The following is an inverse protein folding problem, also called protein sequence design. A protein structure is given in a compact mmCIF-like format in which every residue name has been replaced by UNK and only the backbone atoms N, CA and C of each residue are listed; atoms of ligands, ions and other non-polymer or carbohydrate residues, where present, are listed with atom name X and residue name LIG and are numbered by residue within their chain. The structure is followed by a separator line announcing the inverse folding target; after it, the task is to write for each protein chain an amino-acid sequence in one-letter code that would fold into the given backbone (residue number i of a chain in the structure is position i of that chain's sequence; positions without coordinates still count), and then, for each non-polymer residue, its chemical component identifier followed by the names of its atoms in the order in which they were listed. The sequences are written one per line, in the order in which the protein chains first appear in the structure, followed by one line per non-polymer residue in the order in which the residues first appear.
data_IF_828856689054
#
_entry.id   IF_828856689054
#
_cell.length_a   1.000
_cell.length_b   1.000
_cell.length_c   1.000
_cell.angle_alpha   90.00
_cell.angle_beta   90.00
_cell.angle_gamma   90.00
#
_symmetry.space_group_name_H-M   'P 1'
#
loop_
_entity.id
_entity.type
_entity.pdbx_description
1 polymer ?
#
# COMPACT_ATOMS: atom_id res chain seq x y z
N UNK A 1 -20.41 -22.73 -2.99
CA UNK A 1 -19.54 -22.70 -1.83
C UNK A 1 -19.14 -21.58 -1.80
N UNK A 2 -19.37 -20.78 -0.51
CA UNK A 2 -18.41 -19.23 -0.56
C UNK A 2 -17.25 -19.35 -0.17
N UNK A 3 -16.81 -18.37 -1.33
CA UNK A 3 -15.20 -19.01 -2.04
C UNK A 3 -14.35 -16.88 -1.78
N UNK A 4 -13.44 -16.93 -1.24
CA UNK A 4 -12.70 -15.92 -1.51
C UNK A 4 -11.04 -15.84 -2.21
N UNK A 5 -10.45 -14.83 -3.08
CA UNK A 5 -9.04 -14.65 -3.25
C UNK A 5 -8.49 -13.65 -2.74
N UNK A 6 -7.25 -13.35 -2.11
CA UNK A 6 -6.44 -12.93 -2.09
C UNK A 6 -5.60 -12.11 -2.59
N UNK A 7 -5.58 -10.72 -2.77
CA UNK A 7 -4.06 -10.30 -3.98
C UNK A 7 -5.14 -10.78 -4.93
N UNK A 8 -4.08 -10.43 -5.80
CA UNK A 8 -3.82 -10.95 -7.31
C UNK A 8 -2.92 -12.17 -7.51
N UNK A 9 -3.64 -13.48 -7.09
CA UNK A 9 -2.34 -14.50 -7.43
C UNK A 9 -2.38 -14.42 -9.19
N UNK A 10 -0.86 -15.29 -9.34
CA UNK A 10 -0.81 -15.68 -10.99
C UNK A 10 -1.78 -16.87 -11.42
N UNK A 11 -2.38 -16.70 -12.18
CA UNK A 11 -3.62 -17.84 -13.07
C UNK A 11 -2.81 -18.88 -13.26
N UNK A 12 -1.24 -19.16 -13.63
CA UNK A 12 -0.51 -20.19 -14.12
C UNK A 12 -0.37 -20.16 -12.81
N UNK A 13 0.00 -19.99 -11.70
CA UNK A 13 0.29 -20.59 -10.03
C UNK A 13 -0.91 -21.36 -9.68
N UNK A 14 -1.58 -20.51 -9.02
CA UNK A 14 -3.03 -21.06 -8.18
C UNK A 14 -4.46 -20.57 -8.84
N UNK A 15 -5.43 -21.38 -9.23
CA UNK A 15 -6.33 -21.30 -10.11
C UNK A 15 -7.31 -20.62 -8.75
N UNK A 16 -7.84 -19.23 -9.13
CA UNK A 16 -8.90 -18.34 -8.42
C UNK A 16 -10.37 -18.76 -8.54
N UNK A 17 -11.11 -19.81 -7.57
CA UNK A 17 -12.47 -19.87 -7.45
C UNK A 17 -13.34 -19.32 -8.12
N UNK A 18 -13.98 -19.43 -8.94
CA UNK A 18 -15.24 -19.21 -9.91
C UNK A 18 -16.25 -18.24 -8.77
N UNK A 19 -15.96 -16.75 -8.69
CA UNK A 19 -17.54 -16.13 -8.11
C UNK A 19 -16.47 -15.86 -6.64
N UNK A 20 -15.18 -15.95 -6.54
CA UNK A 20 -14.69 -15.88 -5.27
C UNK A 20 -14.92 -14.05 -5.15
N UNK A 21 -15.18 -13.64 -3.68
CA UNK A 21 -15.04 -12.43 -3.17
C UNK A 21 -13.39 -11.88 -3.15
N UNK A 22 -13.47 -10.65 -3.66
CA UNK A 22 -11.89 -10.21 -3.50
C UNK A 22 -11.46 -9.25 -2.46
N UNK A 23 -10.37 -10.08 -2.18
CA UNK A 23 -9.81 -9.77 -0.60
C UNK A 23 -8.88 -8.79 -0.96
N UNK A 24 -8.14 -7.97 -0.78
CA UNK A 24 -6.93 -7.32 -1.00
C UNK A 24 -6.81 -5.73 -0.42
N UNK A 25 -5.84 -5.08 0.25
CA UNK A 25 -5.99 -3.87 0.66
C UNK A 25 -5.28 -3.05 -0.35
N UNK A 26 -4.84 -3.37 -1.34
CA UNK A 26 -4.60 -2.83 -2.36
C UNK A 26 -5.21 -2.84 -4.04
N UNK A 27 -6.57 -3.72 -3.58
CA UNK A 27 -7.27 -3.49 -4.96
C UNK A 27 -8.89 -2.48 -4.06
N UNK A 28 -8.77 -1.19 -4.82
CA UNK A 28 -10.21 -0.35 -4.54
C UNK A 28 -11.72 -1.27 -4.54
N UNK A 29 -12.39 -1.13 -3.43
CA UNK A 29 -13.67 -1.89 -3.84
C UNK A 29 -13.41 -2.64 -3.14
N UNK A 30 -12.54 -3.70 -2.88
CA UNK A 30 -12.54 -5.13 -2.57
C UNK A 30 -13.17 -5.06 -0.68
N UNK A 31 -12.89 -6.06 -0.30
CA UNK A 31 -13.11 -6.79 1.00
C UNK A 31 -12.37 -6.46 1.82
N UNK A 32 -12.97 -6.62 3.34
CA UNK A 32 -11.57 -6.55 4.22
C UNK A 32 -11.86 -7.63 4.81
N UNK A 33 -10.74 -9.05 4.97
CA UNK A 33 -10.63 -9.93 5.78
C UNK A 33 -10.95 -9.73 6.85
N UNK A 34 -10.35 -8.52 7.39
CA UNK A 34 -10.30 -8.56 8.56
C UNK A 34 -12.10 -8.54 9.71
N UNK A 35 -12.75 -7.42 8.53
CA UNK A 35 -14.26 -7.46 8.40
C UNK A 35 -15.36 -8.67 8.45
N UNK A 36 -14.79 -10.11 8.05
CA UNK A 36 -15.43 -10.74 7.86
C UNK A 36 -15.48 -11.85 8.91
N UNK A 37 -16.97 -12.00 8.76
CA UNK A 37 -16.98 -13.46 9.87
C UNK A 37 -16.29 -14.59 10.04
N UNK A 38 -16.14 -14.84 11.07
CA UNK A 38 -15.26 -16.62 11.46
C UNK A 38 -16.21 -17.39 10.65
N UNK A 39 -15.42 -18.14 10.28
CA UNK A 39 -16.39 -19.41 9.38
C UNK A 39 -17.19 -19.10 8.19
N UNK A 40 -17.07 -18.32 7.63
CA UNK A 40 -17.65 -17.35 7.09
C UNK A 40 -17.40 -17.96 5.53
N UNK A 41 -16.43 -18.76 4.93
CA UNK A 41 -15.93 -19.18 3.72
C UNK A 41 -15.72 -21.06 4.05
N UNK A 42 -15.71 -21.62 2.81
CA UNK A 42 -15.58 -22.58 2.41
C UNK A 42 -13.96 -22.94 1.29
N UNK A 43 -13.86 -21.47 0.85
CA UNK A 43 -12.81 -21.74 0.15
C UNK A 43 -11.74 -20.52 0.33
N UNK A 44 -10.85 -20.62 0.48
CA UNK A 44 -9.71 -19.33 0.06
C UNK A 44 -8.61 -19.70 -0.43
N UNK A 45 -8.34 -18.54 -1.59
CA UNK A 45 -7.09 -18.43 -2.28
C UNK A 45 -6.14 -17.39 -2.26
N UNK A 46 -5.09 -17.83 -1.78
CA UNK A 46 -4.56 -16.32 -0.90
C UNK A 46 -2.84 -16.21 -1.92
N UNK A 47 -2.37 -15.25 -2.29
CA UNK A 47 -1.68 -14.17 -2.34
C UNK A 47 -0.63 -14.04 -1.21
N UNK A 48 -0.02 -14.61 -0.45
CA UNK A 48 0.57 -14.38 0.76
C UNK A 48 1.34 -13.29 0.49
N UNK A 49 1.49 -11.39 1.14
CA UNK A 49 2.16 -10.85 0.73
C UNK A 49 3.23 -10.98 1.52
N UNK A 50 4.53 -10.40 1.03
CA UNK A 50 6.13 -10.54 1.17
C UNK A 50 6.93 -10.32 2.67
N UNK A 51 6.20 -9.04 3.32
CA UNK A 51 6.37 -8.87 4.75
C UNK A 51 5.94 -10.32 6.12
N UNK A 52 6.86 -10.21 6.57
CA UNK A 52 6.95 -11.31 7.92
C UNK A 52 5.56 -11.05 8.71
N UNK A 53 5.92 -10.28 9.14
CA UNK A 53 4.52 -9.79 10.22
C UNK A 53 2.96 -9.92 9.13
N UNK A 54 3.07 -9.13 8.33
CA UNK A 54 1.87 -8.74 7.27
C UNK A 54 1.58 -10.45 6.85
N UNK A 55 2.78 -11.34 6.26
CA UNK A 55 2.16 -12.49 6.16
C UNK A 55 1.29 -13.59 7.16
N UNK A 56 1.75 -13.58 8.42
CA UNK A 56 1.20 -14.18 9.67
C UNK A 56 -0.07 -13.57 9.78
N UNK A 57 -0.42 -12.20 9.90
CA UNK A 57 -1.81 -11.72 9.77
C UNK A 57 -2.58 -11.93 9.01
N UNK A 58 -2.12 -12.13 7.51
CA UNK A 58 -2.58 -12.46 6.67
C UNK A 58 -2.93 -13.96 6.54
N UNK A 59 -2.28 -14.81 6.85
CA UNK A 59 -2.40 -16.16 6.72
C UNK A 59 -3.51 -16.52 8.03
N UNK A 60 -3.68 -15.92 9.12
CA UNK A 60 -4.38 -15.91 10.37
C UNK A 60 -5.43 -15.90 10.24
N UNK A 61 -5.25 -14.64 9.45
CA UNK A 61 -7.07 -14.04 8.86
C UNK A 61 -8.20 -14.78 8.04
N UNK A 62 -7.09 -15.30 6.67
CA UNK A 62 -7.69 -16.19 5.84
C UNK A 62 -7.87 -17.69 6.96
N UNK A 63 -7.53 -18.04 7.92
CA UNK A 63 -7.68 -19.33 8.55
C UNK A 63 -9.23 -19.00 9.21
N UNK A 64 -8.57 -17.78 10.44
CA UNK A 64 -10.13 -17.50 11.06
C UNK A 64 -11.84 -17.25 10.04
N UNK A 65 -11.64 -17.26 8.85
CA UNK A 65 -12.64 -16.81 8.16
C UNK A 65 -12.97 -18.29 7.40
N UNK A 66 -11.86 -19.44 7.27
CA UNK A 66 -12.19 -20.39 6.45
C UNK A 66 -13.12 -21.21 8.02
N UNK A 67 -14.55 -22.15 7.28
CA UNK A 67 -15.27 -23.08 8.01
C UNK A 67 -13.69 -24.35 8.12
N UNK A 68 -13.98 -25.07 9.70
CA UNK A 68 -13.66 -26.13 9.72
C UNK A 68 -13.70 -27.31 8.72
N UNK A 69 -12.94 -27.95 7.89
CA UNK A 69 -12.72 -28.73 6.73
C UNK A 69 -12.75 -27.67 5.29
N UNK A 70 -12.51 -26.69 5.99
CA UNK A 70 -12.15 -25.31 4.30
C UNK A 70 -11.31 -25.61 3.67
N UNK A 71 -11.02 -25.27 2.20
CA UNK A 71 -9.93 -25.52 1.54
C UNK A 71 -9.49 -24.02 1.87
N UNK A 72 -7.97 -23.84 2.04
CA UNK A 72 -6.90 -22.97 1.73
C UNK A 72 -5.70 -23.13 1.03
N UNK A 73 -5.65 -22.54 0.13
CA UNK A 73 -4.39 -22.83 -1.38
C UNK A 73 -3.93 -21.45 -1.12
N UNK A 74 -2.72 -21.49 -0.63
CA UNK A 74 -1.59 -20.11 0.02
C UNK A 74 -0.41 -20.47 -0.95
N UNK A 75 -0.06 -19.18 -1.73
CA UNK A 75 1.27 -19.37 -2.52
C UNK A 75 2.02 -17.93 -2.57
N UNK A 76 3.08 -18.12 -2.85
CA UNK A 76 4.16 -16.98 -2.23
C UNK A 76 5.54 -17.27 -3.25
N UNK A 77 5.99 -16.20 -3.71
CA UNK A 77 7.24 -16.21 -4.87
C UNK A 77 8.28 -16.64 -3.92
N UNK A 78 8.84 -17.52 -4.30
CA UNK A 78 9.94 -18.23 -3.38
C UNK A 78 10.87 -17.51 -3.04
N UNK A 79 11.22 -16.48 -3.16
CA UNK A 79 12.53 -15.63 -2.76
C UNK A 79 11.62 -14.08 -2.01
N UNK A 80 10.33 -14.20 -1.68
CA UNK A 80 9.37 -13.33 -1.28
C UNK A 80 8.66 -14.14 -0.45
N UNK A 81 9.19 -14.31 0.44
CA UNK A 81 8.03 -15.26 1.42
C UNK A 81 8.04 -16.50 1.41
N UNK A 82 7.75 -17.28 0.37
CA UNK A 82 7.48 -18.48 -0.16
C UNK A 82 8.14 -19.65 0.54
N UNK A 83 9.38 -19.68 0.88
CA UNK A 83 10.23 -20.93 1.80
C UNK A 83 10.04 -20.63 3.04
N UNK A 84 9.02 -19.57 3.86
CA UNK A 84 8.40 -19.74 5.58
C UNK A 84 7.37 -20.12 5.32
N UNK A 85 6.59 -19.81 4.14
CA UNK A 85 5.05 -20.27 3.89
C UNK A 85 4.85 -21.74 4.79
N UNK A 86 5.35 -22.84 4.35
CA UNK A 86 4.73 -24.18 4.74
C UNK A 86 4.88 -24.09 6.48
N UNK A 87 6.13 -23.84 7.25
CA UNK A 87 6.22 -23.22 8.81
C UNK A 87 5.37 -22.64 9.17
N UNK A 88 4.76 -21.09 8.41
CA UNK A 88 3.56 -20.48 8.94
C UNK A 88 2.47 -21.75 9.16
N UNK A 89 1.78 -21.96 8.56
CA UNK A 89 0.99 -22.82 8.18
C UNK A 89 1.26 -23.86 9.19
N UNK A 90 1.99 -24.93 9.47
CA UNK A 90 2.73 -25.55 10.21
C UNK A 90 1.94 -25.41 12.01
N UNK A 91 2.79 -24.15 11.71
CA UNK A 91 2.20 -22.80 13.54
C UNK A 91 1.20 -23.31 13.54
N UNK A 92 0.31 -22.86 13.04
CA UNK A 92 -0.66 -22.43 13.50
C UNK A 92 -1.70 -24.04 13.33
N UNK A 93 -0.69 -25.35 13.45
CA UNK A 93 -1.40 -26.49 13.35
C UNK A 93 -1.89 -27.03 12.09
N UNK A 94 -1.55 -26.47 11.36
CA UNK A 94 -2.41 -26.92 9.57
C UNK A 94 -1.66 -28.14 9.39
N UNK A 95 -2.02 -29.24 8.94
CA UNK A 95 -1.53 -30.12 7.94
C UNK A 95 -1.31 -29.65 6.67
N UNK A 96 0.10 -29.12 5.99
CA UNK A 96 0.20 -28.33 4.65
C UNK A 96 1.08 -29.57 3.61
N UNK A 97 0.05 -29.45 2.57
CA UNK A 97 0.89 -30.42 1.43
C UNK A 97 1.53 -29.49 0.51
N UNK A 98 2.59 -28.78 0.63
CA UNK A 98 3.23 -27.95 -0.33
C UNK A 98 3.95 -28.80 -1.81
N UNK A 99 3.83 -27.93 -2.95
CA UNK A 99 4.10 -27.58 -4.14
C UNK A 99 4.80 -26.78 -4.81
N UNK A 100 5.90 -26.63 -6.11
CA UNK A 100 6.01 -25.59 -6.34
C UNK A 100 6.31 -25.14 -7.81
N UNK A 101 5.75 -24.67 -8.26
CA UNK A 101 5.36 -24.15 -10.05
C UNK A 101 5.72 -21.88 -9.94
N UNK A 102 6.68 -22.24 -11.09
CA UNK A 102 6.84 -20.84 -11.93
C UNK A 102 7.76 -20.00 -10.69
N UNK A 103 8.52 -21.01 -9.92
CA UNK A 103 9.36 -19.93 -8.57
C UNK A 103 8.08 -19.63 -7.79
N UNK A 104 7.19 -20.12 -7.50
CA UNK A 104 6.44 -19.65 -6.15
C UNK A 104 6.13 -20.94 -5.63
N UNK A 105 6.32 -20.99 -4.02
CA UNK A 105 5.51 -21.99 -3.53
C UNK A 105 4.18 -22.13 -3.15
N UNK A 106 3.41 -23.20 -3.08
CA UNK A 106 1.90 -23.37 -3.19
C UNK A 106 1.88 -24.31 -1.92
N UNK A 107 0.85 -23.90 -0.88
CA UNK A 107 0.58 -24.68 0.19
C UNK A 107 -0.56 -24.84 0.24
N UNK A 108 -1.33 -26.31 -0.42
CA UNK A 108 -2.87 -26.47 0.10
C UNK A 108 -2.70 -26.94 1.56
N UNK A 109 -4.36 -26.96 2.50
CA UNK A 109 -4.64 -27.08 3.46
C UNK A 109 -5.96 -27.23 3.69
N UNK A 110 -6.65 -28.20 4.12
CA UNK A 110 -7.66 -28.03 4.85
C UNK A 110 -7.75 -27.62 6.09
N UNK A 111 -8.61 -26.79 6.64
CA UNK A 111 -8.40 -25.80 7.71
C UNK A 111 -8.96 -26.51 9.01
N UNK A 112 -7.61 -27.35 9.90
CA UNK A 112 -8.38 -27.96 11.07
C UNK A 112 -9.40 -27.66 12.13
N UNK A 113 -10.08 -28.33 12.79
CA UNK A 113 -11.22 -28.06 13.93
C UNK A 113 -10.91 -26.47 14.87
N UNK A 114 -9.44 -26.96 15.24
CA UNK A 114 -8.30 -26.37 15.96
C UNK A 114 -7.56 -25.83 15.65
N UNK A 115 -7.18 -24.27 15.95
CA UNK A 115 -5.97 -23.28 15.63
C UNK A 115 -5.34 -22.96 16.51
N UNK A 116 -3.82 -22.88 16.04
CA UNK A 116 -2.98 -22.31 17.59
C UNK A 116 -2.43 -21.06 17.50
N UNK A 117 -2.49 -20.50 17.86
CA UNK A 117 -1.46 -18.90 17.85
C UNK A 117 -2.36 -17.83 16.54
N UNK A 118 -2.94 -17.93 16.16
CA UNK A 118 -3.81 -17.57 15.44
C UNK A 118 -4.01 -15.83 15.97
N UNK A 119 -4.83 -15.76 16.91
CA UNK A 119 -4.74 -14.43 17.90
C UNK A 119 -3.80 -13.75 17.94
N UNK A 120 -2.98 -14.23 18.36
CA UNK A 120 -1.76 -13.39 18.75
C UNK A 120 -0.95 -12.96 16.98
N UNK A 121 -0.82 -13.70 16.22
CA UNK A 121 -0.50 -13.09 14.77
C UNK A 121 -1.77 -12.14 14.48
N UNK A 122 -2.63 -12.40 14.52
CA UNK A 122 -4.03 -11.39 13.90
C UNK A 122 -3.58 -9.90 14.95
N UNK A 123 -3.23 -10.15 15.91
CA UNK A 123 -2.63 -8.98 17.20
C UNK A 123 -1.61 -7.56 16.68
N UNK A 124 -0.40 -8.85 16.37
CA UNK A 124 0.98 -8.69 16.09
C UNK A 124 0.77 -7.70 14.68
N UNK A 125 0.14 -8.18 13.66
CA UNK A 125 -0.23 -8.00 12.55
C UNK A 125 -1.58 -6.76 12.58
N UNK A 126 -2.05 -6.02 13.19
CA UNK A 126 -3.04 -5.24 13.92
C UNK A 126 -2.84 -3.60 13.37
N UNK A 127 -3.08 -2.72 13.25
CA UNK A 127 -2.63 -1.51 13.35
C UNK A 127 -2.69 -1.03 14.76
N UNK A 128 -1.44 0.13 15.01
CA UNK A 128 -1.03 0.70 16.06
C UNK A 128 -0.69 1.78 16.00
N UNK A 129 -0.63 2.24 17.73
CA UNK A 129 -0.16 3.71 17.80
C UNK A 129 1.69 3.48 17.53
N UNK A 130 1.80 4.26 16.63
CA UNK A 130 3.77 4.70 16.87
C UNK A 130 3.73 5.22 17.74
N UNK A 131 5.67 5.28 18.43
CA UNK A 131 5.96 6.42 19.37
C UNK A 131 5.88 7.77 18.97
N UNK A 132 5.86 8.29 17.46
CA UNK A 132 5.52 9.70 16.99
C UNK A 132 3.73 10.18 17.21
N UNK A 133 2.87 8.86 17.87
CA UNK A 133 1.53 9.30 17.62
C UNK A 133 1.09 8.99 16.71
N UNK A 134 1.45 8.59 15.58
CA UNK A 134 0.55 8.26 14.50
C UNK A 134 0.18 6.46 14.53
N UNK A 135 -1.10 6.08 14.10
CA UNK A 135 -1.55 4.91 13.65
C UNK A 135 -0.38 4.40 12.51
N UNK A 136 -0.40 3.31 12.40
CA UNK A 136 0.28 2.95 11.39
C UNK A 136 0.21 1.31 11.17
N UNK A 137 0.80 0.64 10.55
CA UNK A 137 0.18 -1.02 10.38
C UNK A 137 1.34 -2.13 9.48
N UNK A 138 1.62 -2.94 9.94
CA UNK A 138 2.37 -4.18 9.11
C UNK A 138 2.09 -3.97 7.74
N UNK A 139 3.02 -3.81 6.97
CA UNK A 139 2.67 -4.30 5.70
C UNK A 139 2.60 -2.70 4.75
N UNK A 140 2.35 -1.66 5.46
CA UNK A 140 1.91 -0.43 4.96
C UNK A 140 4.13 -0.01 4.73
N UNK A 141 3.77 1.08 4.16
CA UNK A 141 5.23 1.43 3.30
C UNK A 141 6.21 2.09 4.94
N UNK A 142 7.02 1.74 5.22
CA UNK A 142 7.88 2.15 6.30
C UNK A 142 6.57 2.49 7.51
N UNK A 143 6.27 0.85 7.83
CA UNK A 143 5.43 1.29 8.40
C UNK A 143 5.79 1.83 9.94
N UNK A 144 6.73 1.13 10.44
CA UNK A 144 7.53 1.48 12.16
C UNK A 144 7.68 3.03 12.25
N UNK A 145 8.50 3.66 11.11
CA UNK A 145 9.22 5.29 10.91
C UNK A 145 8.50 6.07 9.95
N UNK A 146 9.35 6.86 10.42
CA UNK A 146 9.04 8.10 8.95
C UNK A 146 10.41 7.72 8.02
N UNK A 147 10.12 7.60 6.33
CA UNK A 147 10.99 7.13 5.59
C UNK A 147 11.70 8.21 5.49
N UNK A 148 13.29 7.73 5.19
CA UNK A 148 14.22 8.91 4.62
C UNK A 148 14.25 9.93 3.58
N UNK A 149 13.43 9.17 2.66
CA UNK A 149 13.17 10.05 1.45
C UNK A 149 11.98 11.15 1.66
N UNK A 150 10.65 10.63 2.99
CA UNK A 150 9.41 11.83 3.17
C UNK A 150 10.23 12.79 4.47
N UNK A 151 11.48 12.51 4.91
CA UNK A 151 11.98 13.22 5.68
C UNK A 151 12.78 14.07 5.30
N UNK A 152 13.41 13.69 4.20
CA UNK A 152 14.16 15.20 3.14
C UNK A 152 13.04 15.73 2.59
N UNK A 153 11.83 15.05 1.88
CA UNK A 153 10.80 16.29 1.66
C UNK A 153 10.27 17.48 2.26
N UNK A 154 10.09 16.49 4.00
CA UNK A 154 9.86 17.31 4.85
C UNK A 154 10.37 18.51 5.08
N UNK A 155 12.03 18.54 5.22
CA UNK A 155 12.77 19.48 5.79
C UNK A 155 12.65 20.41 4.38
N UNK A 156 12.59 20.25 3.53
CA UNK A 156 12.71 21.41 2.41
C UNK A 156 11.14 21.74 1.18
N UNK A 157 9.97 21.49 2.12
CA UNK A 157 8.55 21.78 2.02
C UNK A 157 9.05 23.21 2.24
N UNK A 158 8.31 23.80 1.56
CA UNK A 158 7.81 25.54 1.59
C UNK A 158 6.40 25.14 2.35
N UNK A 159 5.55 26.84 2.78
CA UNK A 159 4.81 26.57 3.55
C UNK A 159 3.96 26.79 1.90
N UNK A 160 2.68 25.74 1.93
CA UNK A 160 1.96 25.44 0.55
C UNK A 160 0.50 26.83 0.95
N UNK A 161 0.05 26.92 -0.50
CA UNK A 161 -1.14 27.53 -0.22
C UNK A 161 -2.13 27.17 -1.49
N UNK A 162 -3.77 27.29 -1.13
CA UNK A 162 -4.71 27.32 -2.05
C UNK A 162 -5.09 25.58 -1.91
N UNK A 163 -5.52 24.95 -2.99
CA UNK A 163 -6.05 23.31 -3.03
C UNK A 163 -5.16 22.52 -3.59
N UNK A 164 -4.26 21.66 -2.57
CA UNK A 164 -3.58 20.80 -3.36
C UNK A 164 -3.94 19.01 -3.00
N UNK A 165 -2.94 18.24 -3.88
CA UNK A 165 -3.32 16.84 -3.50
C UNK A 165 -1.74 16.07 -2.70
N UNK A 166 -2.00 15.01 -1.92
CA UNK A 166 -0.97 14.61 -1.59
C UNK A 166 -0.99 13.12 -2.62
N UNK A 167 -0.19 12.73 -3.26
CA UNK A 167 -0.47 11.30 -4.07
C UNK A 167 0.65 9.94 -3.78
N UNK A 168 0.42 9.26 -3.37
CA UNK A 168 0.48 7.79 -2.10
C UNK A 168 0.89 8.45 -1.09
N UNK A 169 0.05 9.13 -0.01
CA UNK A 169 -0.24 9.89 0.76
C UNK A 169 0.14 9.23 1.94
N UNK A 170 0.18 7.84 1.86
CA UNK A 170 0.73 6.73 3.05
C UNK A 170 -0.04 6.71 4.18
N UNK A 171 0.25 6.84 5.24
CA UNK A 171 -0.15 6.99 7.04
C UNK A 171 -0.06 8.71 7.04
N UNK A 172 0.19 9.47 6.14
CA UNK A 172 -0.27 11.17 6.28
C UNK A 172 0.81 12.01 6.44
N UNK A 173 2.26 11.22 6.93
CA UNK A 173 3.65 12.40 6.83
C UNK A 173 3.80 13.52 6.30
N UNK A 174 3.35 13.50 4.89
CA UNK A 174 3.58 14.58 4.45
C UNK A 174 2.48 15.64 3.89
N UNK A 175 1.01 14.93 4.31
CA UNK A 175 0.06 15.68 4.56
C UNK A 175 -0.12 16.40 5.79
N UNK A 176 0.18 15.89 6.78
CA UNK A 176 0.29 16.74 8.00
C UNK A 176 0.48 17.87 7.87
N UNK A 177 2.07 17.79 7.42
CA UNK A 177 3.10 19.48 7.45
C UNK A 177 2.57 20.15 6.84
N UNK A 178 1.75 19.55 5.23
CA UNK A 178 0.82 20.42 4.45
C UNK A 178 0.17 21.05 5.00
N UNK A 179 -0.90 20.91 5.72
CA UNK A 179 -1.84 20.93 6.57
C UNK A 179 -1.56 22.25 7.89
N UNK A 180 -0.26 22.26 8.42
CA UNK A 180 0.28 23.39 9.25
C UNK A 180 0.15 24.67 8.58
N UNK A 181 0.25 24.93 7.56
CA UNK A 181 0.05 26.07 6.59
C UNK A 181 -1.81 26.24 6.46
N UNK A 182 -2.04 28.05 6.84
CA UNK A 182 -3.09 28.45 7.42
C UNK A 182 -3.56 28.49 5.69
N UNK A 183 -2.95 28.56 4.87
CA UNK A 183 -3.46 29.05 3.53
C UNK A 183 -3.78 28.04 2.45
N UNK A 184 -3.84 26.92 3.35
CA UNK A 184 -3.84 25.14 2.16
C UNK A 184 -5.37 25.60 2.73
N UNK A 185 -6.33 25.75 1.54
CA UNK A 185 -7.63 25.03 1.20
C UNK A 185 -8.37 24.31 1.66
N UNK A 186 -7.75 23.38 0.96
CA UNK A 186 -8.21 22.10 0.45
C UNK A 186 -7.18 21.39 0.57
N UNK A 187 -7.11 19.77 0.44
CA UNK A 187 -6.00 18.64 0.37
C UNK A 187 -6.59 17.41 0.38
N UNK A 188 -6.44 16.92 -0.92
CA UNK A 188 -6.88 15.44 -1.33
C UNK A 188 -5.76 14.61 -1.37
N UNK A 189 -5.75 13.84 -0.72
CA UNK A 189 -5.14 12.41 -0.04
C UNK A 189 -5.01 11.37 -1.10
N UNK A 190 -4.67 10.36 -1.36
CA UNK A 190 -5.11 9.67 -2.76
C UNK A 190 -4.25 8.45 -2.06
N UNK A 191 -4.54 7.38 -2.07
CA UNK A 191 -3.52 6.13 -1.26
C UNK A 191 -4.26 4.60 -1.70
N UNK A 192 -3.56 4.15 -2.11
CA UNK A 192 -3.85 3.05 -2.82
C UNK A 192 -4.09 1.70 -1.88
N UNK A 193 -3.60 1.81 -0.56
CA UNK A 193 -3.26 0.55 0.24
C UNK A 193 -4.40 1.14 1.34
N UNK A 194 -5.32 0.27 1.30
CA UNK A 194 -6.38 0.72 2.33
C UNK A 194 -5.96 0.91 3.81
N UNK A 195 -4.73 0.19 4.00
CA UNK A 195 -4.41 -0.20 5.65
C UNK A 195 -3.55 1.52 6.24
N UNK A 196 -3.19 1.99 4.75
CA UNK A 196 -2.66 3.30 4.99
C UNK A 196 -3.44 4.33 4.83
N UNK A 197 -4.80 4.10 4.16
CA UNK A 197 -5.64 4.87 4.08
C UNK A 197 -6.36 4.60 5.83
N UNK A 198 -6.60 3.76 6.05
CA UNK A 198 -7.35 3.93 7.06
C UNK A 198 -6.49 4.73 8.23
N UNK A 199 -5.34 4.48 8.36
CA UNK A 199 -4.07 4.74 9.44
C UNK A 199 -4.59 6.36 9.14
N UNK A 200 -3.95 7.05 7.91
CA UNK A 200 -4.37 8.41 7.51
C UNK A 200 -5.30 8.90 8.11
N UNK A 201 -6.73 8.01 8.15
CA UNK A 201 -7.81 8.46 9.10
C UNK A 201 -7.79 9.03 10.01
N UNK A 202 -7.23 8.25 10.79
CA UNK A 202 -6.88 8.08 12.29
C UNK A 202 -5.88 8.99 12.45
N UNK A 203 -5.30 9.57 11.65
CA UNK A 203 -3.65 10.49 11.60
C UNK A 203 -4.58 11.66 11.29
N UNK A 204 -5.38 12.14 10.64
CA UNK A 204 -5.62 13.74 10.04
C UNK A 204 -7.22 13.88 10.33
N UNK A 205 -7.39 14.73 11.36
CA UNK A 205 -8.54 15.06 11.42
C UNK A 205 -9.03 16.33 11.12
N UNK A 206 -8.13 16.87 10.13
CA UNK A 206 -8.19 18.30 9.57
C UNK A 206 -9.25 18.27 8.78
N UNK A 207 -10.36 19.26 8.92
CA UNK A 207 -11.65 19.50 7.86
C UNK A 207 -11.35 19.97 6.38
N UNK A 208 -10.40 20.25 6.12
CA UNK A 208 -9.30 20.85 4.72
C UNK A 208 -8.78 19.44 3.76
N UNK A 209 -8.80 18.29 4.81
CA UNK A 209 -8.22 17.19 4.18
C UNK A 209 -9.03 16.05 3.63
N UNK A 210 -9.33 15.54 2.78
CA UNK A 210 -10.47 14.10 2.07
C UNK A 210 -9.16 13.32 1.62
N UNK A 211 -9.32 11.82 2.31
CA UNK A 211 -8.95 10.82 2.23
C UNK A 211 -9.44 9.90 1.05
N UNK A 212 -9.06 9.60 0.26
CA UNK A 212 -9.60 8.18 -0.53
C UNK A 212 -8.47 7.15 -1.20
N UNK A 213 -9.42 6.13 -1.02
CA UNK A 213 -8.76 4.69 -1.16
C UNK A 213 -8.82 4.65 -2.79
N UNK A 214 -8.30 4.81 -3.39
CA UNK A 214 -7.95 4.84 -5.00
C UNK A 214 -6.53 4.92 -5.44
N UNK A 215 -6.61 4.08 -6.60
CA UNK A 215 -5.05 4.61 -7.72
C UNK A 215 -5.31 5.76 -8.37
N UNK A 216 -3.74 6.48 -7.88
CA UNK A 216 -3.51 7.39 -8.41
C UNK A 216 -3.59 7.63 -10.26
N UNK A 217 -3.13 6.51 -10.49
CA UNK A 217 -3.40 6.21 -12.21
C UNK A 217 -5.07 6.09 -12.62
N UNK A 218 -5.98 5.90 -11.59
CA UNK A 218 -7.24 5.90 -12.18
C UNK A 218 -8.34 6.62 -11.20
N UNK A 219 -7.94 8.05 -10.53
CA UNK A 219 -8.84 8.58 -9.48
C UNK A 219 -10.06 9.42 -10.74
N UNK A 220 -11.28 9.12 -9.79
CA UNK A 220 -12.66 9.34 -10.43
C UNK A 220 -13.21 10.46 -8.95
N UNK A 221 -13.55 11.70 -9.68
CA UNK A 221 -13.26 12.38 -10.64
C UNK A 221 -12.04 12.62 -10.46
N UNK A 222 -11.10 13.07 -11.98
CA UNK A 222 -9.87 13.42 -12.20
C UNK A 222 -9.88 14.38 -11.23
N UNK A 223 -8.25 14.59 -10.84
CA UNK A 223 -7.48 15.55 -10.27
C UNK A 223 -7.42 16.93 -11.09
N UNK A 224 -7.83 18.02 -11.01
CA UNK A 224 -7.66 19.18 -11.87
C UNK A 224 -7.47 20.76 -10.80
N UNK A 225 -7.19 21.46 -11.68
CA UNK A 225 -7.04 23.41 -10.33
C UNK A 225 -6.51 23.19 -9.62
N UNK A 226 -5.00 21.83 -9.47
CA UNK A 226 -4.56 22.16 -8.18
C UNK A 226 -3.19 23.91 -7.85
N UNK A 227 -3.49 24.05 -6.66
CA UNK A 227 -2.48 24.74 -7.04
C UNK A 227 -0.76 24.21 -6.89
N UNK A 228 -1.01 22.69 -6.00
CA UNK A 228 0.59 22.15 -5.69
C UNK A 228 -0.36 20.47 -5.40
N UNK A 229 1.05 20.05 -5.67
CA UNK A 229 0.93 18.72 -5.49
C UNK A 229 2.35 18.16 -4.85
N UNK A 230 2.04 17.42 -3.78
CA UNK A 230 3.30 16.66 -3.32
C UNK A 230 3.27 15.02 -3.09
N UNK A 231 4.26 14.42 -2.72
CA UNK A 231 4.48 12.98 -3.03
C UNK A 231 5.57 12.48 -2.75
N UNK A 232 5.67 11.36 -2.07
CA UNK A 232 6.40 10.25 -2.33
C UNK A 232 6.57 9.04 -2.97
N UNK A 233 6.28 9.33 -4.45
CA UNK A 233 5.99 8.02 -5.18
C UNK A 233 6.28 6.50 -5.05
N UNK A 234 5.81 5.40 -4.76
CA UNK A 234 6.33 4.33 -4.68
C UNK A 234 7.28 3.99 -5.83
N UNK A 235 8.52 3.14 -5.39
CA UNK A 235 9.63 2.65 -6.36
C UNK A 235 9.59 1.07 -6.70
N UNK A 236 8.96 0.65 -5.79
CA UNK A 236 8.74 -1.30 -6.08
C UNK A 236 7.09 -1.52 -6.32
N UNK A 237 7.09 -1.99 -7.11
CA UNK A 237 5.66 -2.77 -7.63
C UNK A 237 5.95 -4.06 -7.55
N UNK A 238 5.40 -4.91 -6.65
CA UNK A 238 5.66 -6.50 -6.42
C UNK A 238 6.80 -7.09 -6.19
N UNK A 239 8.21 -6.20 -5.67
CA UNK A 239 9.21 -6.58 -5.46
C UNK A 239 10.04 -6.43 -6.54
N UNK A 240 9.51 -5.73 -8.12
CA UNK A 240 10.53 -5.04 -9.27
C UNK A 240 10.83 -3.68 -9.10
N UNK A 241 11.58 -2.97 -9.34
CA UNK A 241 11.83 -1.83 -9.66
C UNK A 241 10.75 -0.56 -10.76
N UNK A 242 9.72 -0.40 -10.64
CA UNK A 242 8.42 0.24 -11.40
C UNK A 242 8.96 1.64 -11.78
N UNK A 243 10.21 1.71 -12.49
CA UNK A 243 10.01 2.91 -13.00
C UNK A 243 8.87 3.69 -13.59
N UNK A 244 7.70 2.75 -14.45
CA UNK A 244 6.59 3.05 -14.84
C UNK A 244 5.84 4.15 -13.92
N UNK A 245 5.95 3.41 -12.80
CA UNK A 245 4.85 3.73 -11.91
C UNK A 245 5.25 5.28 -11.10
N UNK A 246 6.00 5.47 -11.41
CA UNK A 246 6.61 6.78 -10.42
C UNK A 246 6.55 7.66 -11.87
N UNK A 247 7.19 7.43 -13.20
CA UNK A 247 6.79 7.48 -14.08
C UNK A 247 5.39 8.69 -14.20
N UNK A 248 4.20 7.95 -14.00
CA UNK A 248 3.11 7.76 -14.21
C UNK A 248 2.07 8.67 -12.66
N UNK A 249 2.76 8.84 -11.61
CA UNK A 249 2.55 9.70 -10.59
C UNK A 249 3.14 11.12 -11.11
N UNK A 250 3.96 11.17 -11.74
CA UNK A 250 4.36 12.41 -12.58
C UNK A 250 3.54 13.22 -13.16
N UNK A 251 2.92 12.47 -14.34
CA UNK A 251 2.28 12.43 -15.21
C UNK A 251 1.19 12.98 -14.95
N UNK A 252 0.45 11.98 -13.66
CA UNK A 252 -0.76 12.53 -13.27
C UNK A 252 -0.75 13.83 -12.48
N UNK A 253 0.32 14.12 -11.41
CA UNK A 253 0.95 15.28 -11.02
C UNK A 253 0.71 16.59 -12.11
N UNK A 254 1.60 16.28 -12.60
CA UNK A 254 1.46 17.39 -14.07
C UNK A 254 0.14 17.83 -14.32
N UNK A 255 -1.02 17.13 -14.98
CA UNK A 255 -1.95 16.39 -15.62
C UNK A 255 -2.88 17.79 -14.65
N UNK A 256 -2.68 17.51 -13.03
CA UNK A 256 -4.04 18.21 -11.95
C UNK A 256 -3.46 19.18 -11.59
N UNK A 257 -2.17 19.88 -12.40
CA UNK A 257 -1.81 21.30 -11.94
C UNK A 257 -1.78 22.03 -12.70
N UNK A 258 -2.65 23.42 -12.30
CA UNK A 258 -3.16 24.42 -13.10
C UNK A 258 -1.91 25.01 -13.52
N UNK A 259 -1.86 26.27 -14.26
CA UNK A 259 -0.72 27.44 -14.86
C UNK A 259 -0.54 27.07 -13.95
N UNK A 260 1.09 27.75 -13.49
CA UNK A 260 1.84 27.89 -12.83
C UNK A 260 1.95 27.25 -10.76
N UNK A 261 0.89 26.40 -11.18
CA UNK A 261 1.16 25.17 -9.51
C UNK A 261 2.35 24.47 -9.42
N UNK A 262 2.69 24.07 -8.20
CA UNK A 262 3.85 23.65 -8.22
C UNK A 262 3.54 22.00 -8.02
N UNK A 263 5.01 21.03 -8.29
CA UNK A 263 4.63 20.24 -8.09
C UNK A 263 6.47 19.58 -7.29
N UNK A 264 6.26 19.56 -5.43
CA UNK A 264 7.33 18.62 -4.84
C UNK A 264 7.32 17.30 -4.46
N UNK A 265 8.66 16.36 -5.21
CA UNK A 265 8.63 15.50 -4.78
C UNK A 265 10.04 14.86 -4.66
N UNK A 266 10.02 14.03 -3.48
CA UNK A 266 10.86 12.61 -3.12
C UNK A 266 11.34 11.79 -4.56
N UNK A 267 12.41 11.50 -5.16
CA UNK A 267 12.97 11.22 -6.46
C UNK A 267 14.34 9.95 -5.75
N UNK A 268 14.02 8.60 -5.75
CA UNK A 268 15.13 8.29 -5.70
C UNK A 268 16.19 8.34 -6.86
N UNK A 269 17.61 8.39 -5.89
CA UNK A 269 18.86 8.95 -6.89
C UNK A 269 19.17 8.22 -8.06
N UNK A 270 18.71 6.60 -7.97
CA UNK A 270 19.11 5.87 -9.17
C UNK A 270 17.90 5.64 -10.32
N UNK A 271 16.86 6.43 -9.68
CA UNK A 271 15.61 6.50 -10.99
C UNK A 271 15.51 7.64 -11.70
N UNK A 272 15.25 7.31 -13.49
CA UNK A 272 15.33 8.06 -14.18
C UNK A 272 14.48 9.12 -14.45
N UNK A 273 14.29 9.65 -13.41
CA UNK A 273 12.92 10.63 -12.65
C UNK A 273 12.83 12.02 -13.76
N UNK A 274 14.14 12.51 -14.16
CA UNK A 274 14.40 14.30 -14.39
C UNK A 274 14.28 13.92 -15.93
N UNK A 275 13.92 12.97 -16.76
CA UNK A 275 13.48 13.06 -18.38
C UNK A 275 11.95 13.27 -18.18
N UNK A 276 10.97 12.33 -17.41
CA UNK A 276 9.72 12.44 -17.50
C UNK A 276 9.16 14.08 -16.33
N UNK A 277 10.27 14.23 -15.71
CA UNK A 277 9.72 15.63 -15.56
C UNK A 277 10.31 16.88 -15.96
N UNK A 278 11.28 16.79 -17.29
CA UNK A 278 11.59 18.12 -18.40
C UNK A 278 10.72 17.72 -19.18
N UNK A 279 9.76 17.23 -19.44
CA UNK A 279 8.94 16.54 -20.60
C UNK A 279 7.51 17.11 -19.67
N UNK A 280 6.88 16.76 -18.68
CA UNK A 280 5.89 17.36 -17.78
C UNK A 280 5.65 18.70 -17.01
N UNK A 281 7.11 19.62 -17.31
CA UNK A 281 7.05 20.46 -16.60
C UNK A 281 7.92 21.32 -17.31
N UNK A 282 7.78 22.84 -17.02
CA UNK A 282 8.26 23.96 -17.68
C UNK A 282 9.59 24.38 -16.95
N UNK A 283 9.67 24.14 -15.56
CA UNK A 283 10.62 24.60 -14.70
C UNK A 283 10.94 23.21 -13.71
N UNK A 284 12.09 22.39 -13.84
CA UNK A 284 12.14 21.83 -13.01
C UNK A 284 13.95 21.80 -12.09
N UNK A 285 13.53 22.02 -10.81
CA UNK A 285 14.91 22.62 -9.78
C UNK A 285 15.31 21.59 -8.59
N UNK A 286 16.24 21.10 -9.22
CA UNK A 286 16.71 20.31 -8.14
C UNK A 286 17.09 20.99 -6.83
N UNK A 287 16.41 20.50 -5.38
CA UNK A 287 16.54 21.25 -4.19
C UNK A 287 17.31 20.79 -3.35
N UNK A 288 17.26 19.56 -3.14
CA UNK A 288 18.28 18.74 -2.31
C UNK A 288 18.73 17.57 -2.76
N UNK A 289 20.11 16.79 -2.22
CA UNK A 289 20.79 15.68 -3.01
C UNK A 289 20.79 14.83 -1.66
N UNK A 290 20.19 13.91 -1.02
CA UNK A 290 20.89 13.55 0.65
C UNK A 290 20.63 12.03 0.81
N UNK A 291 21.13 11.22 1.45
CA UNK A 291 20.53 9.88 2.00
C UNK A 291 19.91 9.03 0.73
N UNK A 292 20.22 9.38 -0.68
CA UNK A 292 20.06 8.21 -1.76
C UNK A 292 18.52 9.14 -2.30
N UNK A 293 18.30 10.21 -2.11
CA UNK A 293 17.02 10.66 -2.51
C UNK A 293 17.33 11.87 -3.02
N UNK A 294 16.46 12.60 -4.14
CA UNK A 294 16.53 13.61 -4.86
C UNK A 294 15.00 14.49 -3.99
N UNK A 295 15.37 15.72 -3.68
CA UNK A 295 14.17 16.50 -3.80
C UNK A 295 14.17 17.70 -4.85
N UNK A 296 12.76 17.76 -5.97
CA UNK A 296 12.56 18.21 -6.91
C UNK A 296 11.31 19.74 -6.46
N UNK A 297 11.44 20.37 -6.96
CA UNK A 297 10.62 21.53 -7.15
C UNK A 297 10.35 21.72 -8.84
N UNK A 298 9.22 21.13 -9.22
CA UNK A 298 8.77 21.64 -10.83
C UNK A 298 7.68 22.78 -11.13
N UNK A 299 7.58 23.04 -12.02
CA UNK A 299 6.53 23.97 -12.23
C UNK A 299 5.38 24.01 -13.59
N UNK A 300 4.60 24.04 -13.48
CA UNK A 300 3.60 23.79 -15.08
C UNK A 300 3.63 25.40 -15.82
#
# INVERSE_FOLDING_TARGET
MPAAVYGTPPNDVLETPKGARQLSPLIPGSDDVAQMADASLDEVALLVPPGAVEARYVVAQALRVLAPGGALVATAPKDRGGLRLKRTLEGFGCEVAETARRHHRICAVERPATLTGIEEAIAEGAPRLMPSGLWSQPGVFSWERLDSGSELLLKHLPKLKGQGADLGGGIGWLSRAVLTSPDVTKLRIIELDRRAYDCARRNIEDERATIEWADVRNVAPPLADLDFVVMNPPFHDGGAEDRALGQAFIRVASSALRKGGTLWLTANRHLPYETVLNEAFKVVKPVADASGFKIYEARR
#
